data_IF_259765110121
#
_entry.id   IF_259765110121
#
_cell.length_a   1.000
_cell.length_b   1.000
_cell.length_c   1.000
_cell.angle_alpha   90.00
_cell.angle_beta   90.00
_cell.angle_gamma   90.00
#
_symmetry.space_group_name_H-M   'P 1'
#
loop_
_entity.id
_entity.type
_entity.pdbx_description
1 polymer ?
#
# COMPACT_ATOMS: atom_id res chain seq x y z
N UNK A 1 -5.25 -17.00 31.91
CA UNK A 1 -4.54 -16.06 31.30
C UNK A 1 -5.72 -15.66 29.95
N UNK A 2 -6.63 -14.85 29.12
CA UNK A 2 -7.52 -15.24 28.00
C UNK A 2 -6.85 -14.41 27.30
N UNK A 3 -6.81 -15.20 26.30
CA UNK A 3 -6.53 -15.32 24.26
C UNK A 3 -7.22 -14.15 24.27
N UNK A 4 -7.01 -12.75 23.89
CA UNK A 4 -7.54 -11.82 23.21
C UNK A 4 -7.67 -12.14 22.02
N UNK A 5 -8.81 -12.77 21.44
CA UNK A 5 -9.06 -12.92 19.97
C UNK A 5 -8.54 -12.00 19.02
N UNK A 6 -7.66 -11.51 18.76
CA UNK A 6 -7.56 -10.86 17.65
C UNK A 6 -8.65 -11.26 16.76
N UNK A 7 -8.99 -9.94 16.24
CA UNK A 7 -10.68 -10.23 15.43
C UNK A 7 -9.57 -10.26 13.82
N UNK A 8 -9.43 -11.27 13.26
CA UNK A 8 -8.67 -11.49 11.67
C UNK A 8 -8.98 -10.99 10.83
N UNK A 9 -10.47 -10.09 10.99
CA UNK A 9 -11.35 -8.89 9.94
C UNK A 9 -10.17 -7.38 10.36
N UNK A 10 -10.18 -7.06 8.92
CA UNK A 10 -9.71 -5.13 8.93
C UNK A 10 -11.22 -4.76 9.17
N UNK A 11 -11.05 -3.35 9.99
CA UNK A 11 -12.73 -2.61 9.57
C UNK A 11 -12.63 -2.28 8.31
N UNK A 12 -13.77 -1.62 7.86
CA UNK A 12 -14.21 -1.29 6.39
C UNK A 12 -13.13 0.46 6.37
N UNK A 13 -12.48 1.34 7.13
CA UNK A 13 -11.33 1.99 7.21
C UNK A 13 -10.47 1.53 6.41
N UNK A 14 -9.67 0.17 6.69
CA UNK A 14 -8.95 -0.05 6.68
C UNK A 14 -8.53 -1.11 5.40
N UNK A 15 -9.82 -1.87 4.99
CA UNK A 15 -10.39 -2.60 3.58
C UNK A 15 -10.65 -1.46 2.68
N UNK A 16 -11.14 -0.09 2.57
CA UNK A 16 -10.84 1.00 2.00
C UNK A 16 -9.87 1.35 1.48
N UNK A 17 -8.60 1.75 2.22
CA UNK A 17 -7.14 1.38 2.33
C UNK A 17 -6.38 0.37 1.31
N UNK A 18 -6.86 -0.63 1.74
CA UNK A 18 -6.40 -2.06 0.85
C UNK A 18 -6.77 -2.02 -0.51
N UNK A 19 -7.64 -1.87 -0.79
CA UNK A 19 -8.76 -1.48 -2.07
C UNK A 19 -8.28 -0.54 -2.79
N UNK A 20 -7.93 0.80 -2.45
CA UNK A 20 -6.75 1.71 -3.00
C UNK A 20 -5.83 1.53 -3.55
N UNK A 21 -4.71 0.85 -2.39
CA UNK A 21 -3.35 0.91 -2.57
C UNK A 21 -3.45 -0.79 -3.90
N UNK A 22 -4.32 -1.44 -3.93
CA UNK A 22 -4.42 -2.83 -4.87
C UNK A 22 -4.78 -1.77 -5.99
N UNK A 23 -5.84 -0.95 -6.30
CA UNK A 23 -5.97 -0.27 -7.58
C UNK A 23 -4.56 0.44 -7.83
N UNK A 24 -3.89 1.00 -7.03
CA UNK A 24 -2.53 1.79 -7.36
C UNK A 24 -1.79 1.40 -8.07
N UNK A 25 -1.29 0.38 -7.00
CA UNK A 25 0.08 -0.54 -7.50
C UNK A 25 -0.24 -1.56 -8.69
N UNK A 26 -1.38 -1.89 -8.81
CA UNK A 26 -2.36 -2.47 -10.10
C UNK A 26 -2.81 -1.78 -11.52
N UNK A 27 -2.60 -0.47 -11.60
CA UNK A 27 -2.95 0.38 -12.78
C UNK A 27 -1.69 0.78 -13.30
N UNK A 28 -2.07 0.62 -14.83
CA UNK A 28 -0.75 0.38 -15.89
C UNK A 28 0.45 1.64 -15.47
N UNK A 29 1.33 1.36 -15.31
CA UNK A 29 2.41 2.43 -14.55
C UNK A 29 3.39 2.35 -15.70
N UNK A 30 4.71 3.52 -15.31
CA UNK A 30 5.47 3.42 -15.96
C UNK A 30 7.21 4.21 -15.15
N UNK A 31 7.38 2.90 -14.43
CA UNK A 31 8.66 3.23 -13.87
C UNK A 31 9.99 3.37 -14.27
N UNK A 32 10.12 2.80 -15.63
CA UNK A 32 11.53 2.68 -16.09
C UNK A 32 12.55 4.20 -16.14
N UNK A 33 13.78 4.28 -16.16
CA UNK A 33 14.52 5.38 -16.17
C UNK A 33 14.16 6.85 -16.69
N UNK A 34 13.69 6.59 -17.90
CA UNK A 34 12.84 7.07 -18.97
C UNK A 34 11.67 7.99 -18.73
N UNK A 35 10.83 6.90 -18.25
CA UNK A 35 9.55 7.10 -17.90
C UNK A 35 9.19 7.92 -16.92
N UNK A 36 7.55 8.09 -16.55
CA UNK A 36 6.86 8.49 -15.74
C UNK A 36 5.63 8.10 -14.84
N UNK A 37 5.79 7.79 -13.57
CA UNK A 37 5.22 7.23 -12.64
C UNK A 37 3.81 7.82 -12.78
N UNK A 38 2.92 6.88 -12.54
CA UNK A 38 1.30 7.36 -12.83
C UNK A 38 0.81 8.36 -11.76
N UNK A 39 0.25 9.59 -12.49
CA UNK A 39 0.30 11.12 -11.59
C UNK A 39 -0.48 10.87 -9.94
N UNK A 40 -1.42 9.39 -9.96
CA UNK A 40 -1.72 8.94 -8.58
C UNK A 40 -0.24 9.30 -7.28
N UNK A 41 0.74 9.02 -7.60
CA UNK A 41 2.03 8.66 -6.58
C UNK A 41 2.10 10.21 -6.47
N UNK A 42 2.17 10.41 -5.17
CA UNK A 42 2.45 11.91 -5.48
C UNK A 42 4.12 12.19 -5.09
N UNK A 43 4.01 13.41 -5.62
CA UNK A 43 5.53 14.03 -5.87
C UNK A 43 5.39 15.57 -5.55
N UNK A 44 4.64 16.20 -4.67
CA UNK A 44 4.67 17.18 -4.21
C UNK A 44 4.25 17.91 -3.06
N UNK A 45 3.87 16.36 -2.21
CA UNK A 45 3.84 16.57 -0.86
C UNK A 45 5.49 16.83 0.41
N UNK A 46 5.27 17.75 1.01
CA UNK A 46 6.58 17.51 2.07
C UNK A 46 7.84 17.71 1.01
N UNK A 47 7.78 18.78 0.35
CA UNK A 47 8.93 19.33 -0.17
C UNK A 47 9.81 19.99 0.80
N UNK A 48 11.59 19.72 0.68
CA UNK A 48 11.81 18.81 -0.13
C UNK A 48 12.82 17.62 -0.78
N UNK A 49 11.73 16.94 0.76
CA UNK A 49 12.48 15.16 0.88
C UNK A 49 11.74 14.45 0.38
N UNK A 50 10.15 14.95 0.41
CA UNK A 50 8.91 13.54 -0.24
C UNK A 50 8.43 14.30 -0.58
N UNK A 51 8.46 14.95 -1.52
CA UNK A 51 8.12 15.35 -2.82
C UNK A 51 8.73 14.88 -3.97
N UNK A 52 8.52 13.29 -3.68
CA UNK A 52 9.22 12.41 -5.04
C UNK A 52 8.07 11.10 -5.23
N UNK A 53 7.94 10.56 -5.98
CA UNK A 53 6.87 9.46 -6.06
C UNK A 53 7.78 8.18 -5.53
N UNK A 54 9.27 7.83 -5.62
CA UNK A 54 9.28 6.96 -4.66
C UNK A 54 9.28 7.01 -2.93
N UNK A 55 8.97 8.05 -2.53
CA UNK A 55 8.94 8.11 -1.37
C UNK A 55 7.14 7.89 -0.74
N UNK A 56 6.39 8.14 -1.57
CA UNK A 56 4.76 7.89 -1.57
C UNK A 56 4.52 6.31 -1.74
N UNK A 57 5.29 5.84 -2.78
CA UNK A 57 5.58 4.08 -2.93
C UNK A 57 5.93 3.35 -1.74
N UNK A 58 7.12 3.79 -1.09
CA UNK A 58 7.93 3.54 0.04
C UNK A 58 6.59 3.32 1.40
N UNK A 59 6.10 4.60 1.21
CA UNK A 59 5.03 4.95 2.85
C UNK A 59 4.12 4.42 2.04
N UNK A 60 3.23 4.13 1.42
CA UNK A 60 2.09 3.34 0.76
C UNK A 60 2.72 1.52 1.10
N UNK A 61 3.83 0.98 0.97
CA UNK A 61 4.11 0.01 1.47
C UNK A 61 3.97 -0.28 3.10
N UNK A 62 4.09 0.40 3.60
CA UNK A 62 4.30 -0.11 4.97
C UNK A 62 2.72 -0.52 5.94
N UNK A 63 1.82 -0.18 5.18
CA UNK A 63 0.29 -0.14 5.72
C UNK A 63 0.02 -1.75 5.27
N UNK A 64 0.73 -2.18 3.93
CA UNK A 64 0.70 -3.71 3.68
C UNK A 64 0.54 -4.82 4.70
N UNK A 65 2.49 -4.24 4.89
CA UNK A 65 2.32 -5.24 5.92
C UNK A 65 1.68 -5.61 7.77
N UNK A 66 0.88 -4.57 8.13
CA UNK A 66 0.19 -4.33 9.17
C UNK A 66 -0.91 -4.74 8.81
N UNK A 67 -1.18 -4.96 7.33
CA UNK A 67 -2.57 -5.60 7.18
C UNK A 67 -2.90 -7.37 7.01
N UNK A 68 -1.32 -7.78 6.34
CA UNK A 68 -0.92 -8.89 6.05
C UNK A 68 -0.88 -9.93 7.47
N UNK A 69 -0.20 -8.86 8.53
CA UNK A 69 -0.06 -9.87 9.55
C UNK A 69 -1.42 -10.26 10.41
N UNK A 70 -2.36 -9.06 10.35
CA UNK A 70 -3.91 -9.67 10.91
C UNK A 70 -4.46 -10.27 10.15
N UNK A 71 -4.53 -10.08 8.77
CA UNK A 71 -5.63 -11.72 7.62
C UNK A 71 -4.75 -12.20 6.89
N UNK A 72 -4.38 -13.07 7.47
CA UNK A 72 -3.16 -14.15 6.66
C UNK A 72 -3.64 -14.66 5.68
N UNK A 73 -4.81 -14.70 5.81
CA UNK A 73 -5.73 -15.81 4.50
C UNK A 73 -5.65 -14.74 2.95
N UNK A 74 -5.32 -13.43 3.45
CA UNK A 74 -5.44 -12.77 2.06
C UNK A 74 -3.84 -12.76 1.60
N UNK A 75 -2.63 -12.80 1.55
CA UNK A 75 -1.30 -12.83 1.53
C UNK A 75 -1.05 -12.74 0.02
N UNK A 76 -1.51 -13.36 -0.71
CA UNK A 76 -1.35 -13.08 -2.23
C UNK A 76 -2.11 -11.64 -2.69
N UNK A 77 -2.99 -11.06 -2.18
CA UNK A 77 -3.24 -10.25 -2.33
C UNK A 77 -2.53 -8.79 -2.14
N UNK A 78 -1.99 -8.91 -0.76
CA UNK A 78 -0.69 -8.25 -0.32
C UNK A 78 0.48 -8.34 -0.87
N UNK A 79 0.98 -9.35 -1.37
CA UNK A 79 1.65 -9.61 -2.57
C UNK A 79 2.09 -9.08 -3.79
N UNK A 80 0.63 -9.22 -3.93
CA UNK A 80 0.09 -8.67 -5.50
C UNK A 80 0.88 -6.88 -5.13
N UNK A 81 0.52 -6.20 -4.26
CA UNK A 81 0.49 -4.84 -4.17
C UNK A 81 2.18 -4.92 -4.50
N UNK A 82 3.01 -5.65 -3.38
CA UNK A 82 4.53 -5.57 -3.42
C UNK A 82 5.34 -6.37 -4.68
N UNK A 83 4.44 -6.58 -5.56
CA UNK A 83 5.54 -7.20 -7.01
C UNK A 83 5.79 -6.58 -7.97
#
# INVERSE_FOLDING_TARGET
MAVVGHSTRLDDRSMGWLRYLYRKATTADDWDRGGRPHPHWDNTTGPPMLSWHRFDLIDSSYAVALMSDRTPAWREVYSEILN
#
